data_IF_248965276322
#
_entry.id   IF_248965276322
#
_cell.length_a   1.000
_cell.length_b   1.000
_cell.length_c   1.000
_cell.angle_alpha   90.00
_cell.angle_beta   90.00
_cell.angle_gamma   90.00
#
_symmetry.space_group_name_H-M   'P 1'
#
loop_
_entity.id
_entity.type
_entity.pdbx_description
1 polymer ?
#
# COMPACT_ATOMS: atom_id res chain seq x y z
N UNK A 1 22.08 -12.79 14.41
CA UNK A 1 20.69 -12.48 14.47
C UNK A 1 20.69 -11.04 13.45
N UNK A 2 21.24 -10.10 13.81
CA UNK A 2 21.26 -8.55 13.29
C UNK A 2 21.90 -8.66 11.97
N UNK A 3 22.94 -9.34 11.31
CA UNK A 3 23.35 -9.71 10.39
C UNK A 3 22.37 -10.09 9.21
N UNK A 4 21.41 -11.10 9.68
CA UNK A 4 20.35 -11.28 9.42
C UNK A 4 19.72 -10.58 8.45
N UNK A 5 19.18 -9.67 9.69
CA UNK A 5 17.70 -8.74 9.07
C UNK A 5 18.14 -7.86 8.03
N UNK A 6 19.46 -7.59 8.61
CA UNK A 6 20.34 -6.38 7.62
C UNK A 6 20.47 -7.10 6.24
N UNK A 7 20.85 -7.86 5.90
CA UNK A 7 21.08 -9.01 4.79
C UNK A 7 19.50 -9.01 3.63
N UNK A 8 18.25 -9.31 4.17
CA UNK A 8 16.93 -9.46 4.14
C UNK A 8 16.76 -8.33 3.79
N UNK A 9 16.84 -7.95 5.04
CA UNK A 9 16.21 -5.98 4.86
C UNK A 9 16.67 -5.38 3.11
N UNK A 10 17.73 -5.53 3.12
CA UNK A 10 18.69 -5.05 1.73
C UNK A 10 18.09 -5.91 0.67
N UNK A 11 17.63 -7.01 0.07
CA UNK A 11 17.41 -7.88 -0.46
C UNK A 11 15.54 -6.68 -0.72
N UNK A 12 15.14 -6.87 0.25
CA UNK A 12 13.41 -6.70 0.03
C UNK A 12 13.26 -4.93 0.26
N UNK A 13 14.32 -4.14 0.35
CA UNK A 13 13.79 -2.62 0.14
C UNK A 13 13.60 -2.18 -0.75
N UNK A 14 13.68 -2.47 -2.25
CA UNK A 14 13.24 -2.09 -3.07
C UNK A 14 11.53 -2.07 -3.62
N UNK A 15 11.29 -3.08 -2.47
CA UNK A 15 9.97 -3.56 -3.15
C UNK A 15 8.78 -2.36 -1.79
N UNK A 16 9.79 -1.84 -0.91
CA UNK A 16 8.85 -0.97 0.04
C UNK A 16 9.32 0.68 -0.37
N UNK A 17 8.54 1.72 -0.21
CA UNK A 17 8.59 2.56 -0.67
C UNK A 17 8.18 3.64 0.60
N UNK A 18 8.52 4.97 0.60
CA UNK A 18 8.04 5.94 1.43
C UNK A 18 6.88 6.76 0.71
N UNK A 19 5.28 6.83 0.92
CA UNK A 19 4.38 7.42 0.46
C UNK A 19 3.83 8.99 1.15
N UNK A 20 4.23 9.83 0.58
CA UNK A 20 4.21 11.30 1.54
C UNK A 20 3.10 11.83 0.99
N UNK A 21 2.41 12.58 1.42
CA UNK A 21 1.43 13.57 1.38
C UNK A 21 1.50 15.18 1.13
N UNK A 22 1.54 15.61 0.25
CA UNK A 22 1.82 17.46 0.14
C UNK A 22 0.35 18.08 0.37
N UNK A 23 0.01 19.19 1.34
CA UNK A 23 1.26 20.21 1.78
C UNK A 23 1.54 19.56 3.32
N UNK A 24 0.57 18.57 3.96
CA UNK A 24 0.31 18.14 5.34
C UNK A 24 1.58 17.60 5.34
N UNK A 25 2.39 17.22 5.15
CA UNK A 25 3.86 16.81 5.28
C UNK A 25 3.58 15.03 6.20
N UNK A 26 2.23 14.31 5.57
CA UNK A 26 2.06 13.30 6.65
C UNK A 26 2.91 12.02 5.38
N UNK A 27 3.29 11.01 6.29
CA UNK A 27 3.71 10.37 4.91
C UNK A 27 3.51 8.98 5.71
N UNK A 28 3.57 7.42 5.15
CA UNK A 28 3.53 6.38 5.61
C UNK A 28 4.29 5.14 4.72
N UNK A 29 4.42 4.23 5.03
CA UNK A 29 4.60 2.88 4.11
C UNK A 29 3.79 2.40 2.84
N UNK A 30 4.10 2.22 1.68
CA UNK A 30 4.08 1.42 0.88
C UNK A 30 4.70 0.37 0.24
N UNK A 31 4.02 -0.32 -0.43
CA UNK A 31 4.85 -1.79 -1.17
C UNK A 31 4.50 -1.50 -2.69
N UNK A 32 4.99 -1.91 -3.58
CA UNK A 32 5.38 -2.32 -5.19
C UNK A 32 4.59 -3.99 -5.26
N UNK A 33 3.31 -3.48 -5.77
CA UNK A 33 2.43 -4.49 -5.67
C UNK A 33 2.18 -5.02 -7.45
N UNK A 34 2.83 -4.48 -8.31
CA UNK A 34 2.15 -5.00 -9.69
C UNK A 34 3.51 -5.03 -10.05
N UNK A 35 3.77 -5.86 -10.89
CA UNK A 35 4.93 -6.49 -11.94
C UNK A 35 4.62 -5.65 -13.31
N UNK A 36 5.64 -4.85 -14.14
CA UNK A 36 5.88 -4.68 -15.41
C UNK A 36 5.00 -5.06 -16.23
N UNK A 37 4.07 -5.43 -16.27
CA UNK A 37 3.20 -5.81 -17.47
C UNK A 37 2.67 -5.48 -18.49
N UNK A 38 3.25 -4.40 -19.80
CA UNK A 38 3.29 -3.85 -20.41
C UNK A 38 2.93 -2.15 -19.96
N UNK A 39 2.84 -1.90 -18.63
CA UNK A 39 2.98 -0.57 -18.17
C UNK A 39 3.98 0.69 -18.05
N UNK A 40 3.75 1.69 -18.83
CA UNK A 40 4.68 2.52 -18.31
C UNK A 40 4.28 3.35 -16.91
N UNK A 41 3.95 2.17 -16.43
CA UNK A 41 3.80 2.61 -14.75
C UNK A 41 4.35 1.51 -13.63
N UNK A 42 4.23 2.65 -12.10
CA UNK A 42 4.66 1.26 -11.44
C UNK A 42 3.56 1.30 -10.05
N UNK A 43 2.46 0.12 -9.90
CA UNK A 43 1.57 0.49 -9.00
C UNK A 43 2.11 0.00 -7.66
N UNK A 44 1.77 0.78 -6.35
CA UNK A 44 1.89 0.65 -5.36
C UNK A 44 0.76 0.86 -4.70
N UNK A 45 0.88 -0.15 -3.56
CA UNK A 45 -0.37 -0.32 -2.58
C UNK A 45 0.20 0.19 -1.05
N UNK A 46 -0.88 1.31 -0.78
CA UNK A 46 -0.62 1.61 0.56
C UNK A 46 -1.80 2.20 1.18
N UNK A 47 -1.80 3.04 2.61
CA UNK A 47 -2.89 3.21 3.81
C UNK A 47 -4.14 4.27 3.20
N UNK A 48 -5.31 3.70 2.80
CA UNK A 48 -6.31 4.57 2.72
C UNK A 48 -6.43 6.04 3.48
N UNK A 49 -5.80 5.54 4.85
CA UNK A 49 -5.91 7.08 5.53
C UNK A 49 -5.29 8.14 5.03
N UNK A 50 -3.87 8.08 4.38
CA UNK A 50 -3.34 8.64 3.77
C UNK A 50 -3.40 9.22 2.74
N UNK A 51 -3.99 8.77 1.47
CA UNK A 51 -4.52 8.86 0.60
C UNK A 51 -5.91 9.50 0.37
N UNK A 52 -7.28 9.12 1.23
CA UNK A 52 -8.56 10.06 1.25
C UNK A 52 -8.61 11.70 1.46
N UNK A 53 -7.33 12.26 1.60
CA UNK A 53 -7.20 13.45 1.74
C UNK A 53 -6.87 14.38 0.24
N UNK A 54 -7.55 15.29 -0.07
CA UNK A 54 -7.03 16.19 -1.22
C UNK A 54 -5.90 16.74 -1.27
N UNK A 55 -4.87 16.50 -0.81
CA UNK A 55 -3.70 16.89 -1.20
C UNK A 55 -2.91 15.90 -2.33
N UNK A 56 -1.96 16.45 -2.74
CA UNK A 56 -0.95 15.53 -3.89
C UNK A 56 -0.41 14.71 -2.85
N UNK A 57 -0.14 13.35 -3.85
CA UNK A 57 0.87 12.33 -3.20
C UNK A 57 2.03 12.40 -3.89
N UNK A 58 3.04 11.81 -2.73
CA UNK A 58 4.45 11.36 -3.54
C UNK A 58 4.98 10.27 -3.36
N UNK A 59 5.34 9.23 -4.07
CA UNK A 59 6.09 8.52 -3.40
C UNK A 59 7.39 8.15 -3.72
N UNK A 60 8.38 8.27 -2.51
CA UNK A 60 10.43 8.03 -2.39
C UNK A 60 10.56 6.95 -3.18
N UNK A 61 11.26 6.20 -3.17
CA UNK A 61 11.56 5.26 -3.58
C UNK A 61 13.45 4.89 -2.85
N UNK A 62 13.81 3.94 -2.35
CA UNK A 62 14.77 3.70 -1.86
C UNK A 62 16.08 3.90 -2.75
N UNK A 63 16.54 4.56 -4.13
CA UNK A 63 17.24 4.94 -4.60
C UNK A 63 17.30 6.61 -4.47
N UNK A 64 16.39 7.29 -3.65
CA UNK A 64 16.09 8.51 -3.72
C UNK A 64 15.11 8.82 -4.81
N UNK A 65 15.26 8.60 -5.90
CA UNK A 65 13.76 9.30 -7.08
C UNK A 65 12.58 9.25 -5.98
N UNK A 66 12.10 10.50 -6.17
CA UNK A 66 10.54 10.95 -5.61
C UNK A 66 9.75 11.10 -6.96
N UNK A 67 8.38 10.76 -6.88
CA UNK A 67 7.63 10.54 -8.29
C UNK A 67 6.37 10.77 -7.52
N UNK A 68 5.62 11.88 -8.10
CA UNK A 68 4.47 12.08 -8.01
C UNK A 68 3.02 10.89 -8.19
N UNK A 69 2.32 10.36 -7.18
CA UNK A 69 1.43 9.17 -7.92
C UNK A 69 -0.22 10.18 -7.97
N UNK A 70 -0.39 9.20 -8.64
CA UNK A 70 -2.10 8.95 -8.50
C UNK A 70 -2.53 7.89 -8.10
N UNK A 71 -3.63 8.37 -7.74
CA UNK A 71 -4.94 7.63 -7.03
C UNK A 71 -5.44 6.53 -8.72
N UNK A 72 -5.67 5.60 -8.13
CA UNK A 72 -6.05 4.78 -8.62
C UNK A 72 -7.86 4.49 -7.98
N UNK A 73 -7.48 3.27 -7.06
CA UNK A 73 -8.78 2.75 -6.38
C UNK A 73 -8.10 2.88 -4.84
N UNK A 74 -10.15 2.91 -4.28
CA UNK A 74 -9.37 2.60 -2.78
C UNK A 74 -10.71 1.84 -2.04
N UNK A 75 -10.10 0.53 -1.48
CA UNK A 75 -11.21 -0.35 -0.92
C UNK A 75 -10.63 -0.84 0.50
N UNK A 76 -11.35 -0.74 1.59
CA UNK A 76 -11.09 -0.96 3.25
C UNK A 76 -9.99 0.05 3.15
N UNK A 77 -8.68 -0.69 4.19
CA UNK A 77 -7.37 0.22 4.83
C UNK A 77 -6.59 0.66 3.50
N UNK A 78 -6.95 -0.16 2.52
CA UNK A 78 -5.75 0.22 1.18
C UNK A 78 -6.36 0.82 0.11
N UNK A 79 -5.28 1.50 -0.42
CA UNK A 79 -5.47 2.76 -1.62
C UNK A 79 -4.20 2.21 -3.29
N UNK A 80 -4.68 1.78 -4.05
CA UNK A 80 -3.35 1.39 -4.79
C UNK A 80 -3.30 2.75 -5.65
N UNK A 81 -1.87 3.36 -5.76
CA UNK A 81 -1.53 4.50 -6.36
C UNK A 81 -0.91 3.81 -7.83
N UNK A 82 -0.58 4.79 -8.93
CA UNK A 82 0.00 4.97 -10.06
C UNK A 82 0.97 5.85 -10.00
N UNK A 83 2.29 5.69 -10.27
CA UNK A 83 3.46 6.26 -10.59
C UNK A 83 4.04 5.91 -11.98
N UNK A 84 4.56 6.92 -12.74
CA UNK A 84 5.77 6.54 -13.92
C UNK A 84 6.54 5.51 -13.69
N UNK A 85 6.70 4.68 -14.78
CA UNK A 85 7.21 3.64 -14.05
C UNK A 85 9.00 3.65 -14.31
N UNK A 86 9.14 3.31 -13.09
CA UNK A 86 10.39 2.87 -12.01
C UNK A 86 11.51 1.70 -12.01
N UNK A 87 12.13 1.78 -13.14
CA UNK A 87 13.19 0.72 -13.13
C UNK A 87 14.07 0.53 -11.47
N UNK A 88 14.37 -0.89 -11.33
CA UNK A 88 15.16 -1.60 -10.12
C UNK A 88 14.53 -1.52 -9.12
N UNK A 89 13.16 -1.58 -9.47
CA UNK A 89 12.48 -1.66 -7.87
C UNK A 89 11.72 -3.11 -8.37
N UNK A 90 11.10 -4.27 -7.38
CA UNK A 90 10.87 -5.40 -6.73
C UNK A 90 9.51 -5.24 -6.49
N UNK A 91 8.59 -6.35 -6.78
CA UNK A 91 7.65 -6.65 -6.55
C UNK A 91 7.80 -7.07 -4.88
N UNK A 92 7.00 -6.87 -4.36
CA UNK A 92 7.13 -7.75 -2.26
C UNK A 92 5.89 -9.64 -3.01
N UNK A 93 6.74 -10.67 -2.56
CA UNK A 93 6.43 -11.39 -2.74
C UNK A 93 5.34 -11.95 -1.29
N UNK A 94 4.40 -12.28 -1.52
CA UNK A 94 3.80 -12.79 -0.16
C UNK A 94 3.90 -14.44 0.13
N UNK A 95 4.60 -14.32 1.80
CA UNK A 95 4.28 -15.97 1.67
C UNK A 95 3.30 -17.05 1.09
N UNK A 96 3.18 -18.58 1.16
CA UNK A 96 2.11 -18.78 0.52
C UNK A 96 1.32 -19.71 2.00
N UNK A 97 2.15 -19.33 2.85
CA UNK A 97 1.96 -20.25 4.00
C UNK A 97 1.46 -19.35 5.60
N UNK A 98 0.40 -19.01 5.53
CA UNK A 98 0.01 -17.61 6.33
C UNK A 98 0.43 -18.11 7.87
N UNK A 99 1.03 -17.39 8.54
CA UNK A 99 1.74 -17.26 9.96
C UNK A 99 1.08 -18.10 10.86
N UNK A 100 1.26 -19.37 11.36
CA UNK A 100 0.75 -20.64 12.14
C UNK A 100 1.24 -20.29 13.69
N UNK A 101 2.49 -20.16 13.71
CA UNK A 101 3.02 -19.83 15.10
C UNK A 101 4.10 -18.90 15.47
N UNK A 102 4.72 -18.37 16.92
CA UNK A 102 5.29 -17.38 16.79
C UNK A 102 6.77 -17.34 16.11
N UNK A 103 7.21 -16.22 15.71
CA UNK A 103 7.91 -16.54 14.94
C UNK A 103 9.05 -15.12 14.28
N UNK A 104 10.34 -14.93 14.38
CA UNK A 104 10.86 -13.42 14.14
C UNK A 104 10.67 -13.11 12.73
N UNK A 105 10.05 -11.85 12.41
CA UNK A 105 10.12 -11.03 11.98
C UNK A 105 10.51 -9.40 11.63
N UNK A 106 10.31 -8.96 10.44
CA UNK A 106 10.75 -7.32 10.78
C UNK A 106 9.88 -6.70 9.81
N UNK A 107 10.51 -5.39 10.21
CA UNK A 107 9.48 -4.51 9.54
C UNK A 107 10.56 -3.28 8.96
N UNK A 108 10.18 -2.61 7.67
CA UNK A 108 11.01 -1.75 7.23
C UNK A 108 10.03 -0.31 7.20
N UNK A 109 10.57 0.38 8.42
CA UNK A 109 9.72 1.40 8.99
C UNK A 109 10.29 2.74 8.40
N UNK A 110 9.52 4.10 7.90
CA UNK A 110 10.36 5.20 7.75
C UNK A 110 10.58 5.93 8.85
N UNK A 111 12.49 5.97 8.98
CA UNK A 111 12.49 6.86 10.09
C UNK A 111 12.97 8.24 9.36
N UNK A 112 12.84 9.13 8.35
CA UNK A 112 12.55 9.85 8.10
C UNK A 112 11.44 9.86 6.94
N UNK A 113 11.48 11.39 6.46
CA UNK A 113 10.67 11.19 4.71
C UNK A 113 10.91 10.76 3.44
N UNK A 114 11.92 9.99 3.25
CA UNK A 114 13.58 9.78 3.03
C UNK A 114 13.98 8.77 3.11
N UNK A 115 13.79 7.91 4.16
CA UNK A 115 14.77 7.07 4.46
C UNK A 115 14.24 5.88 5.30
N UNK A 116 14.29 4.87 4.78
CA UNK A 116 13.41 3.25 5.59
C UNK A 116 14.92 2.94 6.44
N UNK A 117 14.22 1.88 7.63
CA UNK A 117 15.04 1.62 8.59
C UNK A 117 14.43 0.40 9.11
N UNK A 118 15.22 -0.76 8.92
CA UNK A 118 14.59 -1.79 9.69
C UNK A 118 13.99 -1.97 10.84
N UNK A 119 13.26 -2.39 11.17
CA UNK A 119 12.32 -2.81 12.79
C UNK A 119 12.46 -4.19 12.82
N UNK A 120 13.39 -5.14 13.83
CA UNK A 120 13.22 -6.39 14.06
C UNK A 120 11.76 -6.34 14.85
N UNK A 121 10.82 -7.48 14.26
CA UNK A 121 9.44 -7.79 14.91
C UNK A 121 9.18 -9.10 15.19
N UNK A 122 8.50 -9.54 16.24
CA UNK A 122 8.26 -10.96 16.58
C UNK A 122 6.51 -11.17 16.77
N UNK A 123 6.09 -12.23 15.55
CA UNK A 123 4.90 -12.21 15.71
C UNK A 123 4.64 -13.04 17.47
N UNK A 124 3.41 -12.41 17.58
CA UNK A 124 3.52 -13.62 19.04
C UNK A 124 2.24 -14.23 18.69
N UNK A 125 1.38 -13.50 18.37
CA UNK A 125 -0.18 -14.22 18.04
C UNK A 125 -0.37 -14.33 16.45
N UNK A 126 0.30 -15.56 16.29
CA UNK A 126 -0.36 -16.10 14.54
C UNK A 126 -1.74 -15.95 14.21
N UNK A 127 -2.91 -15.92 14.90
CA UNK A 127 -3.99 -15.86 14.59
C UNK A 127 -4.70 -15.18 15.67
N UNK A 128 -5.66 -14.21 15.45
CA UNK A 128 -6.73 -13.52 16.20
C UNK A 128 -7.85 -13.83 16.48
N UNK A 129 -8.09 -15.31 16.33
CA UNK A 129 -9.47 -15.65 16.38
C UNK A 129 -10.12 -14.78 17.75
N UNK A 130 -10.56 -13.68 17.76
CA UNK A 130 -10.83 -12.97 18.68
C UNK A 130 -11.75 -13.09 19.05
N UNK A 131 -12.01 -13.27 20.61
CA UNK A 131 -13.49 -13.25 21.40
C UNK A 131 -14.20 -11.80 22.02
N UNK A 132 -15.64 -11.69 21.51
CA UNK A 132 -16.20 -11.14 22.12
C UNK A 132 -16.13 -11.36 23.87
N UNK A 133 -16.52 -10.04 24.71
CA UNK A 133 -16.94 -10.07 26.03
C UNK A 133 -17.85 -11.15 26.52
N UNK A 134 -18.17 -11.66 25.54
CA UNK A 134 -19.53 -12.60 25.54
C UNK A 134 -18.69 -14.51 25.29
N UNK A 135 -17.25 -14.63 24.86
CA UNK A 135 -16.61 -15.62 24.55
C UNK A 135 -16.97 -15.87 23.22
N UNK A 136 -17.77 -15.14 22.26
CA UNK A 136 -18.03 -15.67 21.25
C UNK A 136 -17.10 -14.83 20.08
N UNK A 137 -16.84 -15.76 18.92
CA UNK A 137 -15.51 -15.71 17.95
C UNK A 137 -15.94 -14.30 17.51
N UNK A 138 -15.35 -13.60 17.20
CA UNK A 138 -15.50 -12.06 16.36
C UNK A 138 -14.98 -12.88 14.62
N UNK A 139 -15.89 -12.79 13.82
CA UNK A 139 -16.00 -13.12 12.45
C UNK A 139 -15.01 -12.10 11.98
N UNK A 140 -14.60 -12.97 10.98
CA UNK A 140 -13.22 -12.18 10.21
C UNK A 140 -11.59 -11.91 11.35
N UNK A 141 -12.04 -12.51 12.89
CA UNK A 141 -10.50 -12.13 13.21
C UNK A 141 -9.79 -12.82 13.31
N UNK A 142 -9.84 -14.42 12.59
CA UNK A 142 -9.00 -14.97 12.07
C UNK A 142 -8.02 -14.91 11.42
N UNK A 143 -8.04 -13.57 10.41
CA UNK A 143 -7.97 -13.46 9.17
C UNK A 143 -6.73 -12.41 9.94
N UNK A 144 -6.21 -12.18 10.87
CA UNK A 144 -5.40 -11.53 11.25
C UNK A 144 -4.36 -11.93 12.51
N UNK A 145 -3.13 -11.03 12.85
CA UNK A 145 -2.57 -12.22 13.98
C UNK A 145 -2.02 -10.14 14.58
N UNK A 146 -0.62 -10.80 15.62
CA UNK A 146 -0.53 -9.77 16.42
C UNK A 146 1.26 -9.55 16.18
N UNK A 147 1.45 -8.81 15.70
CA UNK A 147 3.43 -8.62 15.67
C UNK A 147 3.81 -7.47 16.86
N UNK A 148 5.00 -7.88 17.63
CA UNK A 148 5.43 -7.05 18.69
C UNK A 148 6.88 -6.07 17.79
N UNK A 149 6.88 -5.06 18.04
CA UNK A 149 7.75 -4.29 17.31
C UNK A 149 8.24 -3.23 18.00
N UNK A 150 9.56 -2.77 18.13
CA UNK A 150 9.87 -1.55 19.02
C UNK A 150 10.36 -0.55 17.53
N UNK A 151 8.71 0.46 17.83
CA UNK A 151 9.04 1.72 16.95
C UNK A 151 9.58 3.00 17.63
N UNK A 152 9.34 2.98 18.93
CA UNK A 152 9.18 4.13 19.74
C UNK A 152 10.11 5.33 19.55
N UNK A 153 11.87 4.50 18.85
CA UNK A 153 12.95 5.46 18.42
C UNK A 153 13.06 5.62 17.42
N UNK A 154 12.98 5.17 16.38
CA UNK A 154 12.23 5.76 15.21
C UNK A 154 11.88 6.46 14.06
N UNK A 155 10.43 6.94 14.76
CA UNK A 155 9.41 7.42 14.56
C UNK A 155 9.78 9.07 15.36
N UNK A 156 10.43 10.18 14.79
CA UNK A 156 10.02 11.17 14.81
C UNK A 156 8.69 11.79 14.96
N UNK A 157 9.01 12.87 16.46
CA UNK A 157 7.80 13.34 17.39
C UNK A 157 6.96 14.30 16.34
N UNK A 158 6.09 14.23 15.40
CA UNK A 158 5.29 14.53 14.92
C UNK A 158 4.00 14.26 13.84
N UNK A 159 2.92 14.23 13.90
CA UNK A 159 2.17 13.43 13.32
C UNK A 159 1.78 11.82 14.25
N UNK A 160 0.46 11.37 14.45
CA UNK A 160 0.28 10.54 15.01
C UNK A 160 1.29 8.83 14.57
N UNK A 161 2.64 8.41 15.37
CA UNK A 161 3.10 7.69 14.60
C UNK A 161 2.26 6.66 14.28
N UNK A 162 1.30 6.18 15.00
CA UNK A 162 0.18 5.54 14.80
C UNK A 162 -0.10 4.92 13.22
N UNK A 163 0.01 6.00 12.67
CA UNK A 163 -0.38 5.78 10.90
C UNK A 163 0.89 5.27 9.82
N UNK A 164 2.12 5.90 10.24
CA UNK A 164 3.48 5.52 9.79
C UNK A 164 3.52 3.87 8.74
N UNK A 165 3.31 3.34 10.06
CA UNK A 165 3.37 1.69 9.76
C UNK A 165 2.47 1.20 9.14
N UNK A 166 0.73 1.79 8.78
CA UNK A 166 -0.18 1.52 7.93
C UNK A 166 0.33 0.80 6.65
N UNK A 167 -0.16 -0.37 6.53
CA UNK A 167 -0.27 -0.96 5.11
C UNK A 167 1.15 -1.69 5.12
N UNK A 168 1.96 -1.30 6.15
CA UNK A 168 4.18 -1.62 6.11
C UNK A 168 3.74 -3.25 5.83
N UNK A 169 4.20 -4.07 4.92
CA UNK A 169 4.55 -5.28 4.68
C UNK A 169 5.59 -6.15 6.22
N UNK A 170 5.01 -6.66 6.79
CA UNK A 170 5.88 -7.66 7.87
C UNK A 170 6.41 -8.67 7.16
N UNK A 171 7.75 -8.72 7.12
CA UNK A 171 8.58 -9.92 6.42
C UNK A 171 9.21 -11.21 7.26
N UNK A 172 8.74 -12.26 7.08
CA UNK A 172 10.09 -13.35 7.68
C UNK A 172 11.44 -13.28 6.85
N UNK A 173 12.35 -14.20 7.76
CA UNK A 173 13.60 -14.25 7.39
C UNK A 173 13.95 -14.51 6.28
N UNK A 174 12.92 -15.09 5.60
CA UNK A 174 13.67 -15.66 3.83
C UNK A 174 12.89 -14.02 3.18
N UNK A 175 12.49 -13.30 3.16
CA UNK A 175 12.04 -11.94 2.82
C UNK A 175 10.57 -11.88 2.11
N UNK A 176 9.71 -12.92 2.74
CA UNK A 176 8.61 -13.13 1.95
C UNK A 176 7.59 -12.22 2.79
N UNK A 177 6.67 -11.51 2.47
CA UNK A 177 5.46 -10.71 3.28
C UNK A 177 4.73 -12.25 3.87
N UNK A 178 4.67 -12.01 5.26
CA UNK A 178 3.38 -12.83 5.72
C UNK A 178 2.35 -11.91 6.62
N UNK A 179 2.38 -10.72 6.40
CA UNK A 179 1.42 -9.96 6.07
C UNK A 179 1.44 -8.23 5.88
N UNK A 180 0.00 -7.67 6.26
CA UNK A 180 0.36 -6.00 6.51
C UNK A 180 -0.11 -5.52 7.56
N UNK A 181 0.44 -4.66 8.08
CA UNK A 181 -0.03 -3.61 9.24
C UNK A 181 -1.03 -3.32 8.70
N UNK A 182 -2.66 -3.34 9.82
CA UNK A 182 -3.32 -2.78 9.10
C UNK A 182 -4.19 -1.72 10.77
N UNK A 183 -3.37 -1.90 11.78
CA UNK A 183 -4.09 -1.14 13.03
C UNK A 183 -3.07 -1.21 14.09
N UNK A 184 -3.21 -1.06 15.13
CA UNK A 184 -2.20 -1.22 16.39
C UNK A 184 -3.29 -1.54 17.84
N UNK A 185 -2.83 -2.57 18.35
CA UNK A 185 -3.55 -2.66 19.71
C UNK A 185 -3.50 -1.40 20.84
N UNK A 186 -2.33 -0.75 21.03
CA UNK A 186 -1.58 0.34 21.87
C UNK A 186 -0.41 -0.22 22.39
N UNK A 187 -0.06 0.82 22.69
CA UNK A 187 1.33 0.87 23.46
C UNK A 187 1.41 -0.02 24.90
N UNK A 188 1.80 -0.74 25.15
CA UNK A 188 2.00 -1.33 26.39
C UNK A 188 3.28 -0.52 27.34
N UNK A 189 2.65 -0.68 29.09
CA UNK A 189 3.77 0.12 29.46
C UNK A 189 5.28 -0.21 29.16
N UNK A 190 5.48 -1.29 28.81
CA UNK A 190 7.32 -1.54 28.53
C UNK A 190 7.31 -0.96 26.97
N UNK A 191 7.23 0.16 26.39
CA UNK A 191 7.02 0.83 25.37
C UNK A 191 7.16 -0.02 24.17
N UNK A 192 6.60 -1.31 23.90
CA UNK A 192 6.64 -2.20 23.30
C UNK A 192 5.39 -1.86 22.07
N UNK A 193 5.51 -1.83 20.81
CA UNK A 193 4.29 -1.93 20.29
C UNK A 193 3.60 -3.06 20.03
N UNK A 194 2.69 -2.88 20.25
CA UNK A 194 1.55 -3.98 19.33
C UNK A 194 0.91 -3.63 18.17
N UNK A 195 1.14 -4.39 16.93
CA UNK A 195 0.72 -4.26 16.14
C UNK A 195 -0.09 -5.02 15.37
N UNK A 196 -1.66 -4.94 14.47
CA UNK A 196 -2.57 -5.76 14.19
C UNK A 196 -1.98 -5.83 12.58
N UNK A 197 -1.84 -7.23 12.44
CA UNK A 197 -1.09 -7.32 10.55
C UNK A 197 -2.66 -8.37 10.35
N UNK A 198 -3.19 -7.94 9.21
CA UNK A 198 -3.79 -9.08 8.34
C UNK A 198 -2.93 -10.48 7.47
N UNK A 199 -3.28 -11.19 7.81
CA UNK A 199 -2.06 -12.34 7.09
C UNK A 199 -2.08 -12.13 5.59
N UNK A 200 -1.13 -12.83 5.15
CA UNK A 200 -0.27 -13.09 3.91
C UNK A 200 -1.62 -13.15 2.70
N UNK A 201 -2.50 -14.22 2.80
CA UNK A 201 -3.38 -14.78 2.18
C UNK A 201 -4.42 -14.24 2.08
N UNK A 202 -5.18 -13.30 3.31
CA UNK A 202 -6.04 -12.35 2.90
C UNK A 202 -4.96 -10.92 1.95
N UNK A 203 -4.28 -10.30 2.70
CA UNK A 203 -3.72 -9.18 2.07
C UNK A 203 -3.66 -9.46 0.73
N UNK A 204 -2.90 -10.31 -0.07
CA UNK A 204 -2.94 -10.90 -1.49
C UNK A 204 -4.32 -10.98 -2.07
N UNK A 205 -4.93 -11.15 -1.42
CA UNK A 205 -6.70 -11.48 -2.19
C UNK A 205 -7.03 -9.71 -2.48
N UNK A 206 -6.73 -8.91 -1.37
CA UNK A 206 -7.50 -7.24 -1.68
C UNK A 206 -6.48 -6.38 -2.61
N UNK A 207 -5.03 -7.31 -2.60
CA UNK A 207 -4.14 -6.80 -3.85
C UNK A 207 -4.67 -6.79 -5.03
N UNK A 208 -5.22 -8.56 -5.66
CA UNK A 208 -5.50 -9.14 -6.38
C UNK A 208 -7.01 -8.18 -7.12
N UNK A 209 -7.53 -8.19 -6.13
CA UNK A 209 -9.18 -7.32 -5.84
C UNK A 209 -8.60 -5.97 -6.50
N UNK A 210 -8.10 -5.29 -5.72
CA UNK A 210 -7.83 -3.48 -6.07
C UNK A 210 -6.87 -3.68 -7.88
N UNK A 211 -6.38 -4.52 -8.03
CA UNK A 211 -5.56 -4.44 -9.10
C UNK A 211 -6.71 -4.94 -10.36
N UNK A 212 -7.44 -5.83 -10.07
CA UNK A 212 -8.98 -6.21 -10.92
C UNK A 212 -9.58 -4.73 -10.82
N UNK A 213 -10.21 -4.11 -9.98
CA UNK A 213 -10.81 -3.09 -10.32
C UNK A 213 -10.15 -1.85 -10.88
N UNK A 214 -8.99 -1.34 -10.62
CA UNK A 214 -8.60 -0.38 -11.23
C UNK A 214 -8.81 -0.97 -13.00
N UNK A 215 -8.70 -1.94 -13.55
CA UNK A 215 -8.58 -2.14 -14.74
C UNK A 215 -9.81 -2.33 -15.22
N UNK A 216 -11.04 -2.14 -14.23
CA UNK A 216 -12.53 -2.05 -14.79
C UNK A 216 -12.49 -0.48 -14.95
N UNK A 217 -12.06 0.07 -14.19
CA UNK A 217 -12.44 1.83 -14.11
C UNK A 217 -11.39 2.09 -15.26
N UNK A 218 -10.02 1.84 -16.21
CA UNK A 218 -9.45 2.34 -17.00
C UNK A 218 -9.99 1.89 -18.26
N UNK A 219 -10.94 0.70 -18.05
CA UNK A 219 -11.71 0.28 -18.97
C UNK A 219 -13.07 1.25 -19.83
N UNK A 220 -13.93 1.31 -18.53
CA UNK A 220 -15.22 2.47 -18.69
C UNK A 220 -14.71 4.10 -18.99
N UNK A 221 -13.79 4.63 -18.11
CA UNK A 221 -12.57 5.64 -18.88
C UNK A 221 -12.69 5.71 -20.10
N UNK A 222 -11.55 4.73 -20.92
CA UNK A 222 -11.40 4.36 -22.39
C UNK A 222 -13.05 4.47 -23.12
N UNK A 223 -13.97 3.70 -23.18
CA UNK A 223 -14.65 4.23 -23.38
C UNK A 223 -15.94 5.27 -23.26
N UNK A 224 -16.10 6.09 -22.13
CA UNK A 224 -16.29 7.60 -22.06
C UNK A 224 -15.67 8.17 -22.82
N UNK A 225 -14.21 7.80 -23.03
CA UNK A 225 -13.62 9.11 -23.95
C UNK A 225 -14.00 9.21 -25.89
N UNK A 226 -14.05 7.53 -26.05
CA UNK A 226 -14.54 6.86 -27.52
C UNK A 226 -15.52 7.83 -27.75
N UNK A 227 -16.45 8.01 -26.79
CA UNK A 227 -18.08 8.25 -26.85
C UNK A 227 -17.98 9.35 -27.11
N UNK A 228 -17.12 10.35 -26.24
CA UNK A 228 -17.32 11.92 -26.30
C UNK A 228 -16.55 12.10 -27.51
N UNK A 229 -15.18 11.77 -28.28
CA UNK A 229 -15.15 12.10 -29.91
C UNK A 229 -16.25 11.27 -30.85
N UNK A 230 -16.91 10.67 -30.53
CA UNK A 230 -18.14 10.29 -31.31
C UNK A 230 -19.27 11.36 -31.55
N UNK A 231 -19.46 11.79 -30.04
CA UNK A 231 -20.26 13.09 -30.38
C UNK A 231 -20.02 14.58 -30.95
N UNK A 232 -18.57 14.26 -30.38
CA UNK A 232 -17.73 16.32 -31.18
C UNK A 232 -17.53 15.77 -32.70
N UNK A 233 -17.80 15.09 -32.91
CA UNK A 233 -17.27 14.30 -34.42
C UNK A 233 -18.34 14.70 -35.20
N UNK A 234 -19.80 14.24 -34.85
CA UNK A 234 -20.97 14.31 -35.01
C UNK A 234 -21.42 15.94 -35.70
N UNK A 235 -21.07 16.75 -34.41
CA UNK A 235 -21.44 18.21 -34.46
C UNK A 235 -20.71 19.39 -35.52
N UNK A 236 -19.75 18.70 -35.52
CA UNK A 236 -18.42 19.32 -36.77
C UNK A 236 -19.08 19.16 -38.50
N UNK A 237 -20.03 18.08 -38.35
CA UNK A 237 -19.98 17.82 -39.99
C UNK A 237 -21.33 18.05 -40.10
N UNK A 238 -22.06 19.10 -39.09
CA UNK A 238 -23.84 19.61 -39.31
C UNK A 238 -23.95 20.78 -39.39
N UNK A 239 -22.49 21.80 -39.54
CA UNK A 239 -22.47 23.23 -39.95
C UNK A 239 -22.14 23.45 -41.67
N UNK A 240 -21.61 22.63 -42.16
CA UNK A 240 -21.79 23.01 -43.67
C UNK A 240 -23.23 22.81 -44.98
N UNK A 241 -23.57 23.50 -44.41
CA UNK A 241 -24.53 23.75 -45.91
C UNK A 241 -25.61 24.20 -45.89
N UNK A 242 -25.91 25.64 -45.47
CA UNK A 242 -27.16 26.10 -46.40
C UNK A 242 -27.02 27.68 -46.58
N UNK A 243 -25.88 28.04 -47.90
CA UNK A 243 -25.92 29.51 -48.65
C UNK A 243 -26.21 29.13 -50.08
N UNK A 244 -27.35 30.36 -50.10
CA UNK A 244 -27.75 30.40 -51.22
C UNK A 244 -28.56 29.71 -52.22
N UNK A 245 -29.76 30.32 -52.68
CA UNK A 245 -30.02 30.96 -54.05
C UNK A 245 -31.24 31.70 -53.84
N UNK A 246 -30.80 33.09 -54.25
CA UNK A 246 -31.56 33.76 -55.01
C UNK A 246 -31.91 33.35 -56.41
N UNK A 247 -33.24 33.16 -56.94
CA UNK A 247 -33.34 34.18 -57.87
C UNK A 247 -35.14 34.17 -58.07
#
# INVERSE_FOLDING_TARGET
MEQVFQVVSEKVSSSVVIVRQHPYGRYCVGSVVSPPSNTNTTAIMTSSRLSEESGRIFVHFNDNTELEARRLVSADRFTLLEVDYKAGCSMIEFSEIDVNQPSDAFILAPNSKSCLSHIPAFVVQPSCAARDAKMNNIEGSENYFLVLCRSGNLLNVGYAIQNQLMSAPVFDLNGKVIGLVTSQCGTDKTKNDIKIGLLASHAQKIRDDLLEESKKEMKVAERSEESKQHEEGAETNSSAGTRNRRN
#
